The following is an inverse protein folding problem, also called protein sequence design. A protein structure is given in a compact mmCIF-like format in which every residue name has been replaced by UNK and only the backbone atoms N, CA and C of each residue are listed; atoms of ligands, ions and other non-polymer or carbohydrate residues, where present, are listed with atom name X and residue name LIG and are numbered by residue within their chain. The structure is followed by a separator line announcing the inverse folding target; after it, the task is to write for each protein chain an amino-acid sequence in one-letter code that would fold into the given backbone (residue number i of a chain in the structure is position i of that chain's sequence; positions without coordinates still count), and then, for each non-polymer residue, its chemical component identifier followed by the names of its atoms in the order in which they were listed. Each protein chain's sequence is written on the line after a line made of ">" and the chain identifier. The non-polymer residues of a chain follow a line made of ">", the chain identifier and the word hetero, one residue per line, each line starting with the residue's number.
data_IF_229399412325
#
_entry.id   IF_229399412325
#
_cell.length_a   1.000
_cell.length_b   1.000
_cell.length_c   1.000
_cell.angle_alpha   90.00
_cell.angle_beta   90.00
_cell.angle_gamma   90.00
#
_symmetry.space_group_name_H-M   'P 1'
#
loop_
_entity.id
_entity.type
_entity.pdbx_description
1 polymer ?
#
# COMPACT_ATOMS: atom_id res chain seq x y z
N UNK A 1 27.70 4.49 6.10
CA UNK A 1 25.79 4.68 6.88
C UNK A 1 26.03 6.23 6.43
N UNK A 2 24.70 6.40 5.47
CA UNK A 2 24.72 7.81 5.61
C UNK A 2 23.20 8.56 6.31
N UNK A 3 23.82 9.34 7.80
CA UNK A 3 23.04 9.45 8.23
C UNK A 3 21.63 10.89 8.06
N UNK A 4 21.57 11.11 6.77
CA UNK A 4 20.69 12.24 6.42
C UNK A 4 19.47 11.05 5.73
N UNK A 5 19.83 9.95 5.53
CA UNK A 5 18.68 9.08 5.69
C UNK A 5 18.10 8.25 6.58
N UNK A 6 17.22 8.28 6.64
CA UNK A 6 16.71 7.41 7.71
C UNK A 6 14.93 6.85 7.24
N UNK A 7 15.18 5.37 7.25
CA UNK A 7 14.14 4.17 7.72
C UNK A 7 12.94 4.34 8.22
N UNK A 8 11.94 4.65 8.17
CA UNK A 8 10.89 4.58 9.56
C UNK A 8 10.72 3.29 9.74
N UNK A 9 10.81 1.91 8.40
CA UNK A 9 10.25 1.00 8.74
C UNK A 9 11.02 0.16 9.41
N UNK A 10 12.24 0.39 9.41
CA UNK A 10 13.74 -0.42 10.08
C UNK A 10 13.83 0.13 11.43
N UNK A 11 13.56 1.55 11.39
CA UNK A 11 14.09 2.50 12.31
C UNK A 11 15.35 2.02 12.37
N UNK A 12 16.20 2.49 11.54
CA UNK A 12 17.58 3.00 10.97
C UNK A 12 17.94 3.77 10.09
N UNK A 13 19.23 3.94 10.06
CA UNK A 13 19.73 5.03 8.93
C UNK A 13 20.28 4.29 7.55
N UNK A 14 20.82 4.93 6.52
CA UNK A 14 21.09 4.19 5.46
C UNK A 14 20.41 4.60 4.33
N UNK A 15 19.06 4.51 4.29
CA UNK A 15 17.35 4.31 3.30
C UNK A 15 16.91 5.45 3.69
N UNK A 16 16.09 5.55 2.93
CA UNK A 16 14.79 6.73 3.08
C UNK A 16 13.76 5.22 3.00
N UNK A 17 12.95 5.90 3.43
CA UNK A 17 11.88 5.08 4.01
C UNK A 17 11.20 4.10 2.75
N UNK A 18 10.86 5.15 1.52
CA UNK A 18 10.48 5.22 0.05
C UNK A 18 11.35 4.18 -0.88
N UNK A 19 12.77 4.36 -0.46
CA UNK A 19 13.89 3.02 -1.07
C UNK A 19 13.88 1.86 -0.06
N UNK A 20 13.15 1.64 0.42
CA UNK A 20 12.92 0.33 1.34
C UNK A 20 12.64 -0.90 0.53
N UNK A 21 13.14 -1.41 0.17
CA UNK A 21 12.60 -2.66 -0.87
C UNK A 21 12.13 -3.91 -0.07
N UNK A 22 12.23 -4.25 1.28
CA UNK A 22 11.65 -5.08 2.21
C UNK A 22 10.67 -4.79 2.06
N UNK A 23 10.01 -2.73 2.47
CA UNK A 23 8.73 -2.28 2.92
C UNK A 23 7.54 -2.82 1.64
N UNK A 24 8.53 -2.56 -0.05
CA UNK A 24 7.42 -2.44 -0.74
C UNK A 24 7.47 -3.63 -0.99
N UNK A 25 8.20 -5.01 -0.87
CA UNK A 25 7.63 -6.61 -0.96
C UNK A 25 6.82 -6.87 0.28
N UNK A 26 6.48 -6.40 1.50
CA UNK A 26 5.50 -6.40 2.27
C UNK A 26 4.72 -5.84 1.73
N UNK A 27 4.44 -4.70 1.29
CA UNK A 27 3.53 -4.37 0.59
C UNK A 27 2.47 -4.81 -0.48
N UNK A 28 3.63 -5.43 -1.11
CA UNK A 28 2.85 -6.31 -2.82
C UNK A 28 1.82 -7.66 -1.86
N UNK A 29 3.00 -8.11 -1.05
CA UNK A 29 2.23 -9.57 -0.36
C UNK A 29 1.20 -9.04 -0.04
N UNK A 30 0.85 -7.82 0.48
CA UNK A 30 -0.28 -7.61 1.57
C UNK A 30 -1.28 -7.03 0.05
N UNK A 31 -1.14 -6.79 -1.02
CA UNK A 31 -1.57 -6.64 -1.96
C UNK A 31 -2.28 -7.64 -3.09
N UNK A 32 -1.34 -8.77 -3.05
CA UNK A 32 -1.66 -9.89 -3.41
C UNK A 32 -2.95 -10.89 -2.62
N UNK A 33 -2.53 -10.80 -1.66
CA UNK A 33 -3.59 -11.37 -0.53
C UNK A 33 -4.58 -10.76 -0.40
N UNK A 34 -4.64 -9.25 -0.65
CA UNK A 34 -6.28 -8.66 -0.43
C UNK A 34 -6.03 -7.99 0.80
N UNK A 35 -5.23 -7.96 1.53
CA UNK A 35 -5.18 -7.37 2.62
C UNK A 35 -5.04 -6.11 2.67
N UNK A 36 -4.62 -5.41 2.33
CA UNK A 36 -4.23 -3.74 1.66
C UNK A 36 -5.40 -3.13 1.44
N UNK A 37 -6.69 -3.65 1.20
CA UNK A 37 -7.78 -3.01 1.18
C UNK A 37 -8.31 -1.98 2.04
N UNK A 38 -7.94 -3.06 3.56
CA UNK A 38 -8.47 -2.26 4.86
C UNK A 38 -7.55 -1.25 5.20
N UNK A 39 -6.49 -0.43 4.30
CA UNK A 39 -5.66 0.59 4.46
C UNK A 39 -5.79 1.43 3.47
N UNK A 40 -6.67 1.42 2.44
CA UNK A 40 -7.21 2.24 0.95
C UNK A 40 -8.11 3.14 1.77
N UNK A 41 -7.84 4.54 2.44
CA UNK A 41 -9.07 5.31 2.52
C UNK A 41 -9.86 5.46 1.31
N UNK A 42 -11.20 4.90 1.74
CA UNK A 42 -12.58 5.12 0.97
C UNK A 42 -12.84 6.21 0.49
N UNK A 43 -11.99 6.39 -0.44
CA UNK A 43 -12.34 8.41 -0.93
C UNK A 43 -13.50 8.31 -2.14
N UNK A 44 -13.87 6.67 -2.68
CA UNK A 44 -15.07 6.62 -3.28
C UNK A 44 -15.53 5.55 -3.59
N UNK A 45 -16.64 4.94 -2.40
CA UNK A 45 -17.63 4.03 -2.57
C UNK A 45 -18.98 4.70 -3.63
N UNK A 46 -18.25 4.87 -4.79
CA UNK A 46 -19.54 4.88 -5.69
C UNK A 46 -19.25 4.27 -7.02
N UNK A 47 -20.43 3.34 -7.21
CA UNK A 47 -20.27 2.73 -8.52
C UNK A 47 -19.13 1.31 -8.80
N UNK A 48 -19.57 0.70 -8.01
CA UNK A 48 -19.39 -0.70 -8.39
C UNK A 48 -20.76 -1.43 -8.21
N UNK A 49 -21.70 -1.32 -7.75
CA UNK A 49 -23.53 -1.97 -7.59
C UNK A 49 -24.19 -1.41 -9.13
N UNK A 50 -23.80 -0.81 -9.57
CA UNK A 50 -24.33 -0.27 -10.79
C UNK A 50 -24.27 -0.85 -12.44
N UNK A 51 -23.32 -2.61 -12.09
CA UNK A 51 -23.41 -2.90 -13.78
C UNK A 51 -24.29 -4.08 -13.63
N UNK A 52 -24.93 -4.58 -12.39
CA UNK A 52 -25.62 -5.88 -12.46
C UNK A 52 -27.19 -5.73 -12.95
N UNK A 53 -27.60 -4.36 -12.71
CA UNK A 53 -29.34 -4.24 -12.98
C UNK A 53 -29.51 -3.13 -14.40
N UNK A 54 -28.61 -3.72 -15.54
CA UNK A 54 -28.96 -3.23 -16.89
C UNK A 54 -29.29 -4.29 -18.13
N UNK A 55 -29.51 -5.70 -17.22
CA UNK A 55 -29.84 -6.70 -18.29
C UNK A 55 -31.02 -7.58 -17.14
N UNK A 56 -32.06 -6.47 -17.20
CA UNK A 56 -33.60 -6.98 -16.67
C UNK A 56 -34.58 -6.11 -17.65
#
# INVERSE_FOLDING_TARGET
>A
MDRSKYCCYHRSYGHMTEDCVHLKDAIEILIQKGYARKYVKNGEKETHEAQMAIEA
#
